data_IF_692657427337
#
_entry.id   IF_692657427337
#
_cell.length_a   1.000
_cell.length_b   1.000
_cell.length_c   1.000
_cell.angle_alpha   90.00
_cell.angle_beta   90.00
_cell.angle_gamma   90.00
#
_symmetry.space_group_name_H-M   'P 1'
#
loop_
_entity.id
_entity.type
_entity.pdbx_description
1 polymer ?
#
# COMPACT_ATOMS: atom_id res chain seq x y z
N UNK A 1 -13.64 -3.16 14.28
CA UNK A 1 -13.78 -4.59 13.56
C UNK A 1 -13.29 -3.87 12.30
N UNK A 2 -12.31 -3.90 11.66
CA UNK A 2 -11.86 -3.35 10.54
C UNK A 2 -10.46 -4.37 10.17
N UNK A 3 -11.49 -5.62 9.25
CA UNK A 3 -10.46 -6.75 9.00
C UNK A 3 -11.25 -7.04 7.66
N UNK A 4 -11.47 -6.50 6.80
CA UNK A 4 -11.87 -6.78 5.21
C UNK A 4 -10.86 -6.10 3.78
N UNK A 5 -10.03 -5.23 4.36
CA UNK A 5 -9.06 -4.22 4.05
C UNK A 5 -7.62 -5.09 3.64
N UNK A 6 -7.32 -6.13 4.59
CA UNK A 6 -6.14 -6.91 4.82
C UNK A 6 -5.64 -7.42 3.13
N UNK A 7 -4.30 -6.61 2.31
CA UNK A 7 -4.09 -7.14 1.42
C UNK A 7 -3.74 -8.71 1.60
N UNK A 8 -3.81 -9.72 0.77
CA UNK A 8 -3.11 -10.78 0.79
C UNK A 8 -1.98 -11.13 0.11
N UNK A 9 -1.78 -10.17 -1.04
CA UNK A 9 -1.11 -9.88 -0.93
C UNK A 9 0.37 -8.97 -1.53
N UNK A 10 1.86 -8.51 -1.23
CA UNK A 10 2.19 -7.06 -0.99
C UNK A 10 3.45 -7.35 -1.87
N UNK A 11 3.68 -6.60 -2.63
CA UNK A 11 4.91 -6.45 -3.53
C UNK A 11 5.64 -4.96 -3.42
N UNK A 12 6.75 -4.76 -3.60
CA UNK A 12 7.47 -3.39 -3.46
C UNK A 12 7.86 -3.60 -4.88
N UNK A 13 7.90 -2.77 -5.86
CA UNK A 13 8.74 -2.53 -6.88
C UNK A 13 9.22 -1.41 -6.81
N UNK A 14 10.62 -1.84 -6.36
CA UNK A 14 11.83 -1.08 -5.78
C UNK A 14 12.54 0.23 -7.25
N UNK A 15 12.38 -0.86 -8.20
CA UNK A 15 13.32 0.13 -9.86
C UNK A 15 12.16 1.42 -9.93
N UNK A 16 10.57 1.32 -9.72
CA UNK A 16 9.53 2.15 -10.20
C UNK A 16 9.07 3.05 -8.54
N UNK A 17 9.87 2.46 -7.15
CA UNK A 17 9.27 2.75 -6.17
C UNK A 17 7.38 2.76 -6.01
N UNK A 18 7.05 1.91 -7.01
CA UNK A 18 5.71 1.66 -6.88
C UNK A 18 5.14 0.61 -5.68
N UNK A 19 4.15 0.17 -5.00
CA UNK A 19 3.42 -1.07 -4.25
C UNK A 19 2.54 -1.53 -4.88
N UNK A 20 2.66 -2.81 -5.31
CA UNK A 20 1.21 -3.35 -5.68
C UNK A 20 0.88 -4.37 -5.01
N UNK A 21 -0.66 -4.33 -4.48
CA UNK A 21 -1.47 -5.00 -3.17
C UNK A 21 -2.16 -5.62 -4.14
N UNK A 22 -2.78 -7.28 -3.90
CA UNK A 22 -3.13 -8.01 -4.05
C UNK A 22 -4.40 -8.43 -2.78
N UNK A 23 -5.44 -8.18 -3.52
CA UNK A 23 -6.29 -8.76 -2.13
C UNK A 23 -7.11 -10.20 -2.47
N UNK A 24 -7.91 -10.64 -1.28
CA UNK A 24 -8.39 -11.73 -0.99
C UNK A 24 -9.72 -11.97 -1.92
N UNK A 25 -10.37 -10.88 -2.43
CA UNK A 25 -11.68 -10.39 -3.45
C UNK A 25 -11.19 -10.74 -4.67
N UNK A 26 -9.67 -10.91 -5.40
CA UNK A 26 -9.12 -10.79 -6.51
C UNK A 26 -9.28 -9.38 -6.95
N UNK A 27 -9.25 -7.84 -6.10
CA UNK A 27 -9.18 -6.89 -6.21
C UNK A 27 -7.49 -6.76 -6.57
N UNK A 28 -6.98 -5.89 -7.20
CA UNK A 28 -5.84 -5.63 -7.46
C UNK A 28 -5.53 -3.81 -7.49
N UNK A 29 -4.73 -3.43 -6.43
CA UNK A 29 -4.11 -1.82 -6.71
C UNK A 29 -2.86 -2.22 -6.63
N UNK A 30 -2.04 -0.86 -7.50
CA UNK A 30 -1.08 -0.47 -7.92
C UNK A 30 -0.69 1.18 -7.28
N UNK A 31 0.28 1.44 -5.87
CA UNK A 31 0.24 2.60 -5.68
C UNK A 31 1.34 3.00 -5.91
N UNK A 32 1.66 4.23 -6.62
CA UNK A 32 2.87 4.82 -7.06
C UNK A 32 3.52 5.24 -5.89
N UNK A 33 4.99 5.58 -5.26
CA UNK A 33 5.80 6.02 -4.56
C UNK A 33 5.37 8.18 -3.91
N UNK A 34 4.52 8.35 -5.09
CA UNK A 34 4.37 9.62 -5.07
C UNK A 34 2.69 9.41 -3.90
N UNK A 35 2.36 8.80 -4.13
CA UNK A 35 0.78 8.12 -3.55
C UNK A 35 1.09 7.97 -2.21
N UNK A 36 1.84 7.40 -2.18
CA UNK A 36 2.03 6.32 -0.89
C UNK A 36 3.26 7.62 0.02
N UNK A 37 3.63 9.01 -0.41
CA UNK A 37 4.45 9.47 -0.06
C UNK A 37 3.62 10.48 0.40
N UNK A 38 2.43 10.92 -0.21
CA UNK A 38 1.33 11.60 0.33
C UNK A 38 0.37 11.47 1.19
N UNK A 39 -0.02 10.32 0.96
CA UNK A 39 -0.76 9.84 2.12
C UNK A 39 -0.36 8.76 3.31
N UNK A 40 1.04 8.57 3.01
CA UNK A 40 1.60 7.94 4.30
C UNK A 40 1.52 8.77 5.20
N UNK A 41 0.52 8.19 5.80
CA UNK A 41 0.32 8.88 7.47
C UNK A 41 2.20 9.16 8.05
N UNK A 42 3.02 8.28 7.71
CA UNK A 42 4.07 8.01 8.44
C UNK A 42 5.11 9.27 8.27
N UNK A 43 5.19 10.57 8.00
CA UNK A 43 5.93 11.28 7.92
C UNK A 43 6.15 12.33 9.44
N UNK A 44 5.47 12.18 10.07
CA UNK A 44 5.36 12.32 11.78
C UNK A 44 3.96 11.66 12.69
N UNK A 45 3.92 11.89 13.58
CA UNK A 45 2.99 11.85 14.59
C UNK A 45 2.85 10.47 15.54
N UNK A 46 4.15 10.35 16.62
CA UNK A 46 4.11 9.60 17.77
C UNK A 46 5.60 8.74 17.83
N UNK A 47 6.42 9.43 17.51
CA UNK A 47 7.59 9.62 18.64
C UNK A 47 6.63 9.20 19.57
#
# INVERSE_FOLDING_TARGET
MAALMVPTKIKLHKDDGSLSLDYADGSHFTLTGEYLRIHSPSAEVRG
#
